data_IF_572402665237
#
_entry.id   IF_572402665237
#
_cell.length_a   1.000
_cell.length_b   1.000
_cell.length_c   1.000
_cell.angle_alpha   90.00
_cell.angle_beta   90.00
_cell.angle_gamma   90.00
#
_symmetry.space_group_name_H-M   'P 1'
#
loop_
_entity.id
_entity.type
_entity.pdbx_description
1 polymer ?
#
# COMPACT_ATOMS: atom_id res chain seq x y z
N UNK A 1 -9.90 12.80 -11.66
CA UNK A 1 -9.89 11.21 -12.30
C UNK A 1 -10.73 10.33 -12.22
N UNK A 2 -11.91 10.23 -13.15
CA UNK A 2 -12.86 9.61 -13.04
C UNK A 2 -12.55 8.14 -14.21
N UNK A 3 -12.12 8.63 -15.75
CA UNK A 3 -11.66 7.48 -16.63
C UNK A 3 -10.60 6.52 -15.39
N UNK A 4 -10.35 5.73 -16.23
CA UNK A 4 -8.97 4.92 -16.01
C UNK A 4 -7.59 5.95 -16.53
N UNK A 5 -6.99 6.22 -15.53
CA UNK A 5 -6.19 7.50 -15.79
C UNK A 5 -4.42 6.69 -15.06
N UNK A 6 -3.77 6.65 -15.94
CA UNK A 6 -2.03 6.29 -15.31
C UNK A 6 -1.46 7.55 -14.71
N UNK A 7 -1.38 7.09 -13.62
CA UNK A 7 -0.14 8.49 -12.76
C UNK A 7 1.04 8.24 -13.00
N UNK A 8 2.11 8.92 -13.48
CA UNK A 8 3.05 8.82 -13.67
C UNK A 8 4.19 9.99 -12.78
N UNK A 9 5.15 9.76 -13.31
CA UNK A 9 6.47 10.77 -12.52
C UNK A 9 6.31 10.89 -11.33
N UNK A 10 6.00 10.01 -10.32
CA UNK A 10 6.26 10.13 -8.95
C UNK A 10 7.62 10.59 -8.49
N UNK A 11 7.55 11.61 -7.38
CA UNK A 11 9.03 11.82 -6.89
C UNK A 11 9.44 10.90 -6.32
N UNK A 12 11.36 10.70 -6.25
CA UNK A 12 11.87 9.65 -5.44
C UNK A 12 11.91 9.52 -4.32
N UNK A 13 11.75 10.24 -3.37
CA UNK A 13 11.28 10.70 -2.07
C UNK A 13 10.19 9.47 -1.43
N UNK A 14 8.75 8.94 -2.69
CA UNK A 14 7.62 8.47 -2.02
C UNK A 14 7.94 7.06 -2.28
N UNK A 15 8.71 6.39 -2.57
CA UNK A 15 8.50 4.97 -3.19
C UNK A 15 10.12 4.31 -2.62
N UNK A 16 10.34 3.74 -1.70
CA UNK A 16 11.98 3.61 -1.36
C UNK A 16 12.48 2.25 -2.21
N UNK A 17 11.10 1.52 -2.61
CA UNK A 17 11.69 0.29 -3.92
C UNK A 17 11.53 0.29 -4.68
N UNK A 18 11.52 1.49 -5.37
CA UNK A 18 10.72 1.85 -6.72
C UNK A 18 12.51 2.52 -7.22
N UNK A 19 13.03 1.62 -8.57
CA UNK A 19 14.09 2.34 -9.61
C UNK A 19 13.58 3.90 -9.74
N UNK A 20 14.69 4.59 -9.36
CA UNK A 20 15.31 5.92 -10.23
C UNK A 20 14.97 5.95 -11.58
N UNK A 21 14.32 6.59 -12.39
CA UNK A 21 14.31 7.08 -13.66
C UNK A 21 15.91 7.48 -13.86
N UNK A 22 16.36 6.25 -15.19
CA UNK A 22 17.92 6.98 -15.56
C UNK A 22 18.21 8.00 -16.57
N UNK A 23 17.15 8.95 -17.26
CA UNK A 23 17.41 10.32 -17.74
C UNK A 23 17.01 11.81 -16.65
N UNK A 24 15.62 11.16 -15.59
CA UNK A 24 15.40 12.17 -14.59
C UNK A 24 15.26 11.74 -13.23
N UNK A 25 16.76 11.44 -12.83
CA UNK A 25 16.68 11.03 -11.21
C UNK A 25 15.49 11.73 -10.35
N UNK A 26 15.07 12.74 -9.97
CA UNK A 26 14.20 12.95 -9.19
C UNK A 26 12.63 12.65 -9.42
N UNK A 27 12.49 11.35 -10.46
CA UNK A 27 11.42 10.77 -10.84
C UNK A 27 11.51 9.55 -10.26
N UNK A 28 10.64 8.73 -10.21
CA UNK A 28 10.47 7.05 -10.19
C UNK A 28 10.11 6.96 -11.31
N UNK A 29 10.45 5.18 -12.11
CA UNK A 29 10.30 4.42 -13.13
C UNK A 29 8.95 3.64 -12.45
N UNK A 30 7.63 4.38 -12.33
CA UNK A 30 6.58 4.04 -11.50
C UNK A 30 5.31 4.52 -12.23
N UNK A 31 4.05 3.12 -12.46
CA UNK A 31 2.76 4.04 -12.30
C UNK A 31 1.61 3.47 -11.22
N UNK A 32 0.50 5.03 -11.28
CA UNK A 32 -0.39 3.75 -10.46
C UNK A 32 -1.48 4.21 -11.57
N UNK A 33 -3.05 2.84 -11.71
CA UNK A 33 -4.01 3.59 -11.97
C UNK A 33 -4.99 3.49 -11.22
N UNK A 34 -5.30 4.89 -11.76
CA UNK A 34 -6.61 5.38 -11.17
C UNK A 34 -7.91 5.38 -11.61
N UNK A 35 -8.82 5.14 -10.98
CA UNK A 35 -9.97 4.90 -11.84
C UNK A 35 -11.21 5.19 -10.69
N UNK A 36 -12.31 5.99 -11.15
CA UNK A 36 -13.32 6.93 -10.20
C UNK A 36 -12.57 7.45 -8.80
N UNK A 37 -11.42 7.85 -8.97
CA UNK A 37 -10.77 8.39 -7.68
C UNK A 37 -10.17 7.79 -6.48
N UNK A 38 -10.15 6.17 -6.83
CA UNK A 38 -9.45 5.51 -6.29
C UNK A 38 -8.29 4.60 -7.12
N UNK A 39 -6.98 4.27 -6.25
CA UNK A 39 -6.03 3.61 -6.93
C UNK A 39 -6.48 2.35 -7.30
N UNK A 40 -6.29 2.13 -8.01
CA UNK A 40 -6.27 0.04 -8.46
C UNK A 40 -5.08 -0.80 -8.59
N UNK A 41 -4.27 0.04 -9.21
CA UNK A 41 -2.73 -0.47 -9.65
C UNK A 41 -1.99 0.50 -9.04
N UNK A 42 -0.92 -0.19 -8.46
CA UNK A 42 0.87 0.01 -8.34
C UNK A 42 1.75 -0.54 -8.69
N UNK A 43 2.33 -0.17 -9.94
CA UNK A 43 3.65 -0.74 -10.18
C UNK A 43 4.96 0.06 -10.32
N UNK A 44 6.00 -0.82 -10.44
CA UNK A 44 7.28 -0.40 -10.61
C UNK A 44 8.32 -0.78 -11.38
N UNK A 45 9.48 -0.15 -11.86
CA UNK A 45 10.64 -1.26 -11.97
C UNK A 45 11.18 -0.99 -10.63
N UNK A 46 11.93 -2.20 -10.04
CA UNK A 46 12.87 -2.55 -9.29
C UNK A 46 14.02 -2.17 -9.26
N UNK A 47 13.80 -1.39 -7.61
CA UNK A 47 15.75 -1.44 -7.37
C UNK A 47 16.38 -2.12 -6.70
N UNK A 48 17.13 -2.64 -7.80
CA UNK A 48 18.17 -4.52 -7.93
C UNK A 48 19.77 -4.01 -7.34
N UNK A 49 19.85 -2.39 -6.93
CA UNK A 49 20.95 -2.20 -6.55
C UNK A 49 21.18 -2.29 -4.96
N UNK A 50 21.55 -3.18 -4.34
CA UNK A 50 21.59 -3.88 -3.32
C UNK A 50 22.57 -2.84 -1.54
N UNK A 51 23.34 -2.00 -2.07
CA UNK A 51 23.84 -0.51 -1.60
C UNK A 51 22.67 0.39 -1.69
N UNK A 52 22.37 0.72 -2.80
CA UNK A 52 20.99 1.86 -2.49
C UNK A 52 20.04 1.63 -1.59
N UNK A 53 19.87 0.01 -1.98
CA UNK A 53 18.39 -0.31 -0.97
C UNK A 53 18.39 -0.10 0.23
N UNK A 54 20.22 -0.24 0.78
CA UNK A 54 20.29 -0.27 2.37
C UNK A 54 20.67 0.89 2.76
N UNK A 55 21.02 2.01 1.73
CA UNK A 55 20.94 3.20 1.96
C UNK A 55 19.65 3.60 2.37
N UNK A 56 18.67 3.52 1.24
CA UNK A 56 17.21 3.93 2.06
C UNK A 56 16.18 3.46 2.91
N UNK A 57 16.51 2.16 2.95
CA UNK A 57 16.19 1.29 4.66
C UNK A 57 16.34 1.90 5.86
N UNK A 58 18.28 1.87 5.33
CA UNK A 58 18.52 3.32 6.90
C UNK A 58 17.74 4.74 7.14
N UNK A 59 17.96 5.43 5.57
CA UNK A 59 17.20 5.91 6.04
C UNK A 59 15.71 6.23 6.14
N UNK A 60 14.82 4.96 6.14
CA UNK A 60 13.41 4.92 6.58
C UNK A 60 13.61 4.78 8.28
N UNK A 61 14.53 4.01 8.91
CA UNK A 61 14.79 3.62 9.89
C UNK A 61 14.97 5.00 10.60
N UNK A 62 15.71 5.46 10.43
CA UNK A 62 15.72 7.31 10.74
C UNK A 62 14.56 7.95 10.73
N UNK A 63 13.58 7.49 10.13
CA UNK A 63 12.35 8.49 9.88
C UNK A 63 11.29 8.16 10.84
N UNK A 64 11.61 6.22 11.29
CA UNK A 64 11.04 5.55 12.28
C UNK A 64 11.55 5.87 13.36
N UNK A 65 12.26 6.68 13.84
CA UNK A 65 13.26 6.85 15.33
C UNK A 65 12.33 8.29 15.39
N UNK A 66 12.01 8.83 14.70
CA UNK A 66 11.06 10.45 14.81
C UNK A 66 10.22 10.35 14.75
N UNK A 67 8.75 9.27 14.84
CA UNK A 67 8.01 8.60 15.08
C UNK A 67 6.69 8.02 13.63
N UNK A 68 7.43 7.94 12.78
CA UNK A 68 7.26 7.61 11.45
C UNK A 68 6.50 5.97 11.68
N UNK A 69 5.42 5.64 11.70
CA UNK A 69 5.40 4.45 12.43
C UNK A 69 4.82 3.83 10.55
N UNK A 70 4.94 4.45 9.41
CA UNK A 70 4.60 3.77 7.68
C UNK A 70 6.05 3.76 7.34
N UNK A 71 6.90 3.50 8.25
CA UNK A 71 8.17 3.39 7.21
C UNK A 71 8.60 2.14 7.54
N UNK A 72 9.43 1.47 6.70
CA UNK A 72 9.97 0.51 6.60
C UNK A 72 10.98 -0.28 7.22
N UNK A 73 10.77 -1.29 7.47
CA UNK A 73 12.35 -2.12 8.59
C UNK A 73 13.89 -2.21 7.51
N UNK A 74 14.24 -2.50 8.00
CA UNK A 74 15.55 -2.85 7.72
C UNK A 74 15.75 -4.26 7.80
N UNK A 75 15.84 -4.84 6.62
CA UNK A 75 15.49 -6.40 6.11
C UNK A 75 17.15 -6.81 5.58
N UNK A 76 17.96 -7.41 6.42
CA UNK A 76 19.22 -7.87 5.87
C UNK A 76 19.24 -8.48 5.62
N UNK A 77 18.29 -9.70 5.50
CA UNK A 77 17.74 -11.11 4.80
C UNK A 77 17.60 -10.72 3.15
N UNK A 78 16.58 -9.81 3.34
CA UNK A 78 16.60 -9.17 2.14
C UNK A 78 17.68 -8.42 1.01
N UNK A 79 18.22 -8.03 1.32
CA UNK A 79 19.20 -6.69 1.10
C UNK A 79 20.74 -8.38 0.63
N UNK A 80 21.01 -9.30 1.61
CA UNK A 80 21.56 -10.26 1.17
C UNK A 80 21.32 -11.10 -0.53
N UNK A 81 19.61 -11.49 0.12
CA UNK A 81 19.20 -12.09 -1.34
C UNK A 81 19.34 -11.09 -2.93
N UNK A 82 19.47 -9.72 -2.86
CA UNK A 82 20.19 -9.09 -3.97
C UNK A 82 20.95 -9.40 -4.06
N UNK A 83 22.35 -9.25 -3.03
CA UNK A 83 23.60 -9.49 -3.52
C UNK A 83 24.45 -10.91 -4.21
N UNK A 84 23.34 -11.78 -4.13
CA UNK A 84 23.35 -13.00 -4.71
C UNK A 84 23.09 -12.76 -6.29
N UNK A 85 22.77 -11.47 -6.58
CA UNK A 85 22.38 -11.34 -8.25
C UNK A 85 20.89 -11.25 -8.59
N UNK A 86 19.82 -9.72 -8.45
CA UNK A 86 18.43 -9.59 -8.74
C UNK A 86 18.58 -9.00 -9.71
N UNK A 87 17.84 -10.02 -11.19
CA UNK A 87 17.49 -9.42 -12.26
C UNK A 87 17.28 -8.13 -12.21
N UNK A 88 17.28 -7.77 -13.32
CA UNK A 88 16.27 -6.32 -13.86
C UNK A 88 14.65 -6.79 -13.83
N UNK A 89 13.82 -6.53 -12.76
CA UNK A 89 12.26 -6.95 -12.88
C UNK A 89 11.38 -5.93 -12.37
N UNK A 90 10.42 -5.66 -12.85
CA UNK A 90 8.91 -4.78 -11.96
C UNK A 90 8.04 -5.51 -11.44
N UNK A 91 7.52 -4.84 -10.47
CA UNK A 91 6.55 -5.31 -9.37
C UNK A 91 5.09 -4.81 -10.12
N UNK A 92 4.27 -5.59 -9.79
CA UNK A 92 3.04 -5.24 -9.77
C UNK A 92 1.49 -5.26 -8.40
N UNK A 93 0.94 -4.36 -8.10
CA UNK A 93 0.08 -4.77 -7.01
C UNK A 93 -1.13 -3.95 -7.85
N UNK A 94 -1.97 -5.15 -7.31
CA UNK A 94 -3.54 -4.71 -7.79
C UNK A 94 -4.13 -4.94 -6.96
N UNK A 95 -5.41 -4.22 -6.37
CA UNK A 95 -6.45 -4.12 -5.41
C UNK A 95 -7.51 -4.86 -5.73
N UNK A 96 -7.28 -6.09 -5.59
CA UNK A 96 -8.28 -7.09 -6.12
C UNK A 96 -10.02 -6.62 -5.64
N UNK A 97 -10.24 -6.15 -3.83
CA UNK A 97 -10.96 -5.37 -3.75
C UNK A 97 -11.68 -4.46 -4.22
N UNK A 98 -10.87 -3.80 -4.84
CA UNK A 98 -11.17 -2.44 -5.17
C UNK A 98 -11.78 -2.45 -6.79
N UNK A 99 -10.91 -3.77 -7.50
CA UNK A 99 -11.69 -4.10 -8.87
C UNK A 99 -12.92 -4.18 -8.59
N UNK A 100 -12.78 -5.37 -7.67
CA UNK A 100 -14.26 -6.33 -7.91
C UNK A 100 -15.42 -4.62 -7.78
N UNK A 101 -15.28 -3.98 -6.70
CA UNK A 101 -15.99 -3.17 -6.18
C UNK A 101 -16.59 -2.50 -7.49
N UNK A 102 -15.11 -1.74 -8.12
CA UNK A 102 -15.52 -1.00 -9.76
C UNK A 102 -16.65 -1.79 -10.54
N UNK A 103 -16.34 -3.42 -10.36
CA UNK A 103 -16.78 -4.06 -11.40
C UNK A 103 -18.44 -4.56 -11.12
N UNK A 104 -18.48 -4.29 -9.61
CA UNK A 104 -20.35 -4.52 -9.13
C UNK A 104 -20.43 -2.98 -8.97
N UNK A 105 -20.11 -2.31 -9.35
CA UNK A 105 -21.09 -0.91 -8.95
C UNK A 105 -21.27 -0.63 -7.17
N UNK A 106 -20.36 -1.03 -6.79
CA UNK A 106 -20.51 -0.88 -5.36
C UNK A 106 -19.41 -0.18 -4.65
N UNK A 107 -20.11 0.65 -3.94
CA UNK A 107 -19.08 2.05 -2.52
C UNK A 107 -18.32 1.54 -2.04
N UNK A 108 -18.82 0.34 -1.00
CA UNK A 108 -18.23 0.30 -0.06
C UNK A 108 -17.54 -0.84 -0.36
N UNK A 109 -16.44 -1.45 0.19
CA UNK A 109 -14.99 -2.56 -0.20
C UNK A 109 -15.80 -3.64 0.69
N UNK A 110 -16.50 -3.48 2.04
CA UNK A 110 -17.17 -4.15 2.95
C UNK A 110 -18.50 -5.24 2.28
N UNK A 111 -18.93 -4.49 1.03
CA UNK A 111 -19.57 -4.91 0.07
C UNK A 111 -19.21 -6.19 -0.65
N UNK A 112 -17.79 -6.03 -1.03
CA UNK A 112 -16.82 -7.52 -1.79
C UNK A 112 -15.98 -8.63 -0.82
N UNK A 113 -16.40 -8.17 0.43
CA UNK A 113 -15.81 -9.19 1.20
C UNK A 113 -16.63 -9.91 2.11
N UNK A 114 -17.11 -11.29 2.23
CA UNK A 114 -17.48 -12.19 2.99
C UNK A 114 -17.83 -12.09 4.84
N UNK A 115 -16.68 -11.83 5.30
CA UNK A 115 -16.40 -11.49 6.65
C UNK A 115 -15.50 -9.95 6.91
N UNK A 116 -16.25 -8.90 6.72
CA UNK A 116 -15.46 -7.84 6.63
C UNK A 116 -14.83 -7.28 8.22
N UNK A 117 -13.82 -6.54 8.53
CA UNK A 117 -13.48 -6.27 9.76
C UNK A 117 -14.44 -5.63 10.12
N UNK A 118 -15.38 -5.76 11.33
CA UNK A 118 -16.09 -4.81 11.70
C UNK A 118 -15.90 -4.15 13.25
N UNK A 119 -16.35 -3.13 14.14
CA UNK A 119 -16.39 -2.33 15.08
C UNK A 119 -16.74 -3.42 15.99
N UNK A 120 -16.63 -3.90 16.83
CA UNK A 120 -16.81 -4.52 17.98
C UNK A 120 -18.53 -3.78 18.42
N UNK A 121 -19.58 -4.62 18.48
CA UNK A 121 -20.76 -4.38 19.22
C UNK A 121 -20.40 -3.77 20.40
N UNK A 122 -20.95 -2.44 20.87
CA UNK A 122 -21.17 -2.15 22.41
C UNK A 122 -21.59 -2.58 23.14
N UNK A 123 -21.52 -3.78 23.97
CA UNK A 123 -21.86 -4.64 24.90
C UNK A 123 -23.06 -3.42 25.89
N UNK A 124 -23.91 -3.12 25.65
CA UNK A 124 -24.47 -1.72 26.76
C UNK A 124 -24.19 -2.72 28.59
N UNK A 125 -23.95 -2.55 29.51
CA UNK A 125 -24.00 -3.31 30.34
C UNK A 125 -25.33 -2.99 31.08
N UNK A 126 -26.14 -3.57 31.11
CA UNK A 126 -27.07 -3.76 31.54
C UNK A 126 -27.14 -3.72 33.53
N UNK A 127 -27.34 -2.84 33.69
CA UNK A 127 -27.90 -3.10 35.39
C UNK A 127 -29.04 -3.73 35.17
N UNK A 128 -29.25 -4.81 34.90
CA UNK A 128 -30.79 -5.55 35.25
C UNK A 128 -31.62 -5.80 34.34
N UNK A 129 -31.62 -6.96 33.22
CA UNK A 129 -32.75 -7.39 32.51
C UNK A 129 -32.55 -6.97 31.13
N UNK A 130 -32.44 -7.82 30.03
CA UNK A 130 -32.91 -7.78 29.01
C UNK A 130 -30.91 -7.08 28.01
N UNK A 131 -30.55 -7.72 27.59
CA UNK A 131 -29.47 -7.23 26.21
C UNK A 131 -30.15 -7.02 25.32
N UNK A 132 -30.22 -6.00 24.53
CA UNK A 132 -30.09 -5.92 23.23
C UNK A 132 -29.65 -5.29 22.46
N UNK A 133 -28.77 -5.88 21.80
CA UNK A 133 -27.89 -5.32 20.70
C UNK A 133 -28.48 -4.39 19.53
N UNK A 134 -27.94 -3.38 19.75
CA UNK A 134 -28.05 -2.17 18.62
C UNK A 134 -27.43 -2.21 17.60
N UNK A 135 -28.06 -2.62 16.72
CA UNK A 135 -27.86 -2.95 15.07
C UNK A 135 -27.61 -1.87 14.44
N UNK A 136 -27.71 -0.50 15.10
CA UNK A 136 -27.54 0.93 13.85
C UNK A 136 -26.21 0.84 13.90
N UNK A 137 -25.17 0.13 14.73
CA UNK A 137 -23.47 0.39 14.47
C UNK A 137 -23.09 -0.53 14.32
N UNK A 138 -23.40 -1.73 13.44
CA UNK A 138 -22.37 -2.86 12.91
C UNK A 138 -22.09 -2.20 11.36
#
# INVERSE_FOLDING_TARGET
>A
LVQPTFLLNHPTVLVPLARRNSDRPEILDMFQVVVNTREIVKAYSELVDPVDQRVRMRGQLAYREQGDDETMMLEEDYIECMEYGMPPISGLGLGVDRLVALMTDVDSLRDVVFFPTMRRARIASADGGNQTIDEREV
#
